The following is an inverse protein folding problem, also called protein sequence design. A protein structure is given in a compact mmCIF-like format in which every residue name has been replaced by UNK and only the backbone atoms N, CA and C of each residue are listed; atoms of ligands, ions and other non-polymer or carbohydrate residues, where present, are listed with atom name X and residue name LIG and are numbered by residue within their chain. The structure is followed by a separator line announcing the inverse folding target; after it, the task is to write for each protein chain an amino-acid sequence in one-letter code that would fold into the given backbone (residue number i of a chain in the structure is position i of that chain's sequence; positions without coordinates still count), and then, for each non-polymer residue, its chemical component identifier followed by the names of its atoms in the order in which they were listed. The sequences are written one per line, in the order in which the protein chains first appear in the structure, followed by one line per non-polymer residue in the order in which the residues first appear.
data_IF_307051024334
#
_entry.id   IF_307051024334
#
_cell.length_a   1.000
_cell.length_b   1.000
_cell.length_c   1.000
_cell.angle_alpha   90.00
_cell.angle_beta   90.00
_cell.angle_gamma   90.00
#
_symmetry.space_group_name_H-M   'P 1'
#
loop_
_entity.id
_entity.type
_entity.pdbx_description
1 polymer ?
#
# COMPACT_ATOMS: atom_id res chain seq x y z
N UNK A 1 11.04 -8.37 -1.94
CA UNK A 1 9.69 -7.04 -0.57
C UNK A 1 9.46 -8.80 -0.21
N UNK A 2 9.76 -8.60 1.87
CA UNK A 2 8.69 -9.44 2.59
C UNK A 2 7.48 -8.47 2.76
N UNK A 3 6.64 -8.39 3.04
CA UNK A 3 5.50 -7.83 3.32
C UNK A 3 4.54 -8.25 4.38
N UNK A 4 4.84 -7.55 5.70
CA UNK A 4 3.54 -8.30 6.97
C UNK A 4 2.25 -7.36 6.30
N UNK A 5 1.26 -7.67 7.18
CA UNK A 5 -0.01 -6.91 6.92
C UNK A 5 -0.83 -6.90 8.54
N UNK A 6 -0.17 -6.49 9.63
CA UNK A 6 -0.48 -6.27 10.67
C UNK A 6 -1.58 -5.60 11.08
N UNK A 7 -1.89 -4.41 10.23
CA UNK A 7 -3.06 -3.57 10.44
C UNK A 7 -4.27 -3.66 9.69
N UNK A 8 -3.97 -4.63 8.55
CA UNK A 8 -4.95 -5.61 8.05
C UNK A 8 -5.45 -6.66 8.49
N UNK A 9 -4.68 -7.64 9.00
CA UNK A 9 -5.07 -8.57 9.26
C UNK A 9 -5.70 -8.43 10.91
N UNK A 10 -5.69 -7.33 11.64
CA UNK A 10 -6.45 -6.64 12.91
C UNK A 10 -7.94 -6.36 12.66
N UNK A 11 -7.74 -5.50 11.12
CA UNK A 11 -8.88 -4.80 11.02
C UNK A 11 -10.16 -5.74 9.93
N UNK A 12 -9.46 -6.55 9.25
CA UNK A 12 -10.15 -7.32 8.24
C UNK A 12 -11.33 -7.53 8.11
N UNK A 13 -11.62 -8.64 9.64
CA UNK A 13 -13.10 -8.98 10.09
C UNK A 13 -14.02 -8.16 11.09
N UNK A 14 -14.19 -6.43 10.66
CA UNK A 14 -15.03 -5.06 11.14
C UNK A 14 -16.27 -5.15 10.03
N UNK A 15 -16.30 -5.48 9.19
CA UNK A 15 -17.31 -5.63 7.81
C UNK A 15 -17.10 -4.93 7.34
N UNK A 16 -15.64 -4.26 7.07
CA UNK A 16 -15.13 -3.56 6.39
C UNK A 16 -15.18 -1.80 6.98
N UNK A 17 -15.39 -1.47 8.29
CA UNK A 17 -15.41 -0.83 8.91
C UNK A 17 -13.97 0.34 8.78
N UNK A 18 -13.21 -0.50 9.05
CA UNK A 18 -11.55 0.19 9.14
C UNK A 18 -11.06 0.23 7.83
N UNK A 19 -11.20 -1.16 6.68
CA UNK A 19 -10.00 -1.72 6.06
C UNK A 19 -11.27 -2.15 4.95
N UNK A 20 -10.85 -2.06 3.73
CA UNK A 20 -11.59 -2.88 2.70
C UNK A 20 -10.57 -3.67 1.91
N UNK A 21 -10.59 -4.86 1.60
CA UNK A 21 -10.10 -5.76 0.60
C UNK A 21 -10.11 -5.23 -0.67
N UNK A 22 -8.85 -4.64 -1.28
CA UNK A 22 -9.30 -4.12 -2.89
C UNK A 22 -8.08 -4.62 -3.48
N UNK A 23 -8.24 -5.09 -4.94
CA UNK A 23 -6.75 -5.17 -6.19
C UNK A 23 -6.93 -4.00 -6.55
N UNK A 24 -5.30 -3.61 -6.72
CA UNK A 24 -5.00 -2.61 -7.74
C UNK A 24 -5.63 -2.83 -8.75
N UNK A 25 -5.94 -2.15 -9.87
CA UNK A 25 -6.01 -1.48 -10.99
C UNK A 25 -4.90 -1.76 -12.12
N UNK A 26 -4.36 -2.49 -12.85
CA UNK A 26 -3.35 -2.93 -13.78
C UNK A 26 -3.27 -1.60 -14.34
N UNK A 27 -1.91 -1.23 -14.81
CA UNK A 27 -1.19 -0.14 -15.70
C UNK A 27 -0.64 -0.98 -16.94
N UNK A 28 -0.66 -0.13 -17.65
CA UNK A 28 0.12 -0.44 -19.17
C UNK A 28 1.86 -0.04 -19.13
N UNK A 29 2.33 -1.08 -19.55
CA UNK A 29 3.93 -0.53 -19.56
C UNK A 29 4.55 0.61 -18.61
N UNK A 30 4.35 0.06 -17.41
CA UNK A 30 4.46 0.74 -16.54
C UNK A 30 6.77 0.72 -16.10
N UNK A 31 6.81 1.90 -15.72
CA UNK A 31 8.89 2.40 -15.93
C UNK A 31 8.88 3.46 -14.63
N UNK A 32 9.65 3.20 -14.26
CA UNK A 32 10.21 3.97 -13.14
C UNK A 32 10.92 4.99 -13.56
N UNK A 33 10.09 6.11 -13.00
CA UNK A 33 10.85 7.47 -13.67
C UNK A 33 11.57 8.40 -12.80
N UNK A 34 11.82 7.84 -11.03
CA UNK A 34 12.32 8.93 -10.08
C UNK A 34 12.20 7.65 -9.21
N UNK A 35 13.93 7.66 -8.40
CA UNK A 35 14.08 6.86 -7.52
C UNK A 35 14.58 7.42 -6.32
N UNK A 36 14.62 7.14 -5.07
CA UNK A 36 15.16 7.55 -3.83
C UNK A 36 16.10 6.33 -3.68
N UNK A 37 16.87 6.67 -3.59
CA UNK A 37 18.16 5.56 -3.22
C UNK A 37 17.82 6.05 -0.93
N UNK A 38 17.69 6.74 -0.71
CA UNK A 38 17.90 6.77 0.70
C UNK A 38 16.18 6.14 1.08
N UNK A 39 14.87 6.45 0.70
CA UNK A 39 14.22 5.77 0.78
C UNK A 39 14.12 4.23 0.36
N UNK A 40 14.64 3.63 -0.76
CA UNK A 40 15.03 2.79 -1.23
C UNK A 40 15.77 1.77 0.27
N UNK A 41 17.06 2.45 0.85
CA UNK A 41 17.74 1.82 1.95
C UNK A 41 16.75 1.82 2.46
N UNK A 42 15.89 3.07 3.05
CA UNK A 42 15.06 2.67 4.35
C UNK A 42 14.07 1.39 4.46
N UNK A 43 13.57 0.84 2.78
CA UNK A 43 12.31 0.00 3.12
C UNK A 43 13.15 -1.23 2.35
N UNK A 44 14.29 -1.37 2.63
CA UNK A 44 15.45 -2.59 2.18
C UNK A 44 14.98 -2.76 0.69
N UNK A 45 14.97 -2.18 -0.30
CA UNK A 45 14.83 -2.36 -1.98
C UNK A 45 15.84 -2.04 -2.49
N UNK A 46 15.94 -2.75 -3.59
CA UNK A 46 16.98 -2.82 -4.55
C UNK A 46 16.39 -2.74 -5.67
N UNK A 47 16.95 -1.94 -6.93
CA UNK A 47 16.49 -1.64 -8.18
C UNK A 47 16.60 -3.38 -8.88
N UNK A 48 17.59 -4.36 -8.31
CA UNK A 48 17.39 -5.17 -9.15
C UNK A 48 16.72 -6.25 -8.71
N UNK A 49 15.57 -6.13 -7.98
CA UNK A 49 14.30 -7.23 -7.32
C UNK A 49 13.74 -6.95 -8.37
N UNK A 50 13.51 -8.93 -8.58
CA UNK A 50 12.71 -9.23 -9.61
C UNK A 50 10.89 -8.62 -9.23
N UNK A 51 10.17 -8.08 -10.20
CA UNK A 51 8.94 -7.22 -10.55
C UNK A 51 8.88 -6.34 -9.86
N UNK A 52 9.95 -5.39 -9.09
CA UNK A 52 9.78 -4.31 -8.71
C UNK A 52 9.04 -3.16 -9.40
N UNK A 53 9.04 -3.09 -10.59
CA UNK A 53 8.56 -1.90 -11.26
C UNK A 53 6.57 -2.62 -11.51
N UNK A 54 6.79 -3.78 -11.81
CA UNK A 54 4.97 -4.21 -11.78
C UNK A 54 4.57 -3.95 -10.15
N UNK A 55 5.31 -4.69 -8.77
CA UNK A 55 4.84 -4.74 -7.43
C UNK A 55 4.46 -3.18 -7.30
N UNK A 56 5.60 -1.95 -7.85
CA UNK A 56 5.39 -1.02 -7.05
C UNK A 56 3.96 0.30 -8.35
N UNK A 57 3.95 -0.06 -9.79
CA UNK A 57 2.50 -0.20 -10.49
C UNK A 57 1.47 -1.06 -10.08
N UNK A 58 1.50 -2.05 -8.80
CA UNK A 58 0.32 -2.47 -8.71
C UNK A 58 -0.20 -3.64 -9.55
N UNK A 59 0.34 -3.47 -10.57
CA UNK A 59 0.61 -5.15 -11.90
C UNK A 59 0.65 -6.64 -11.39
N UNK A 60 1.76 -6.54 -9.91
CA UNK A 60 2.15 -7.51 -9.27
C UNK A 60 1.83 -7.75 -7.71
N UNK A 61 0.88 -8.83 -7.38
CA UNK A 61 0.70 -8.76 -5.91
C UNK A 61 1.38 -10.40 -5.42
N UNK A 62 2.58 -10.06 -4.99
CA UNK A 62 2.59 -11.54 -4.30
C UNK A 62 2.05 -12.13 -3.48
N UNK A 63 2.36 -13.12 -2.87
CA UNK A 63 1.49 -14.32 -2.29
C UNK A 63 1.11 -13.06 -0.29
N UNK A 64 2.55 -12.95 0.40
CA UNK A 64 2.32 -12.33 1.15
C UNK A 64 1.96 -10.89 1.35
N UNK A 65 1.26 -10.39 0.47
CA UNK A 65 0.84 -8.99 0.29
C UNK A 65 -1.10 -9.16 0.81
N UNK A 66 -1.53 -8.36 1.01
CA UNK A 66 -3.36 -8.44 1.61
C UNK A 66 -3.52 -7.08 1.19
N UNK A 67 -3.90 -6.48 -0.46
CA UNK A 67 -3.64 -5.01 -0.26
C UNK A 67 -4.93 -4.51 -0.01
N UNK A 68 -5.13 -3.58 0.64
CA UNK A 68 -6.39 -2.72 1.07
C UNK A 68 -6.55 -1.19 0.95
N UNK A 69 -7.86 -0.88 0.92
CA UNK A 69 -8.52 0.68 1.35
C UNK A 69 -8.48 0.88 2.76
N UNK A 70 -8.21 1.77 3.05
CA UNK A 70 -8.76 2.27 4.39
C UNK A 70 -9.85 3.21 4.61
N UNK A 71 -10.43 3.09 5.39
CA UNK A 71 -11.77 4.43 5.77
C UNK A 71 -11.10 5.41 6.91
N UNK A 72 -11.31 6.57 6.63
CA UNK A 72 -11.30 7.52 7.32
C UNK A 72 -12.11 8.74 7.26
N UNK A 73 -12.03 9.83 7.49
CA UNK A 73 -12.78 10.95 7.78
C UNK A 73 -12.38 12.28 8.15
N UNK A 74 -12.83 13.52 7.98
CA UNK A 74 -12.27 14.66 8.02
C UNK A 74 -12.88 15.94 7.78
N UNK A 75 -11.94 17.01 8.31
CA UNK A 75 -13.26 18.28 8.09
C UNK A 75 -11.95 18.96 6.54
N UNK A 76 -12.58 19.36 5.92
CA UNK A 76 -12.24 20.20 4.71
C UNK A 76 -12.62 21.41 4.39
N UNK A 77 -11.90 22.39 3.82
CA UNK A 77 -12.15 23.90 3.76
C UNK A 77 -12.89 24.27 5.28
N UNK A 78 -12.62 23.57 6.23
CA UNK A 78 -13.83 24.12 7.56
C UNK A 78 -14.82 23.41 8.00
N UNK A 79 -15.36 22.64 6.97
CA UNK A 79 -16.55 22.22 7.35
C UNK A 79 -16.05 19.95 7.51
N UNK A 80 -16.97 19.57 7.85
CA UNK A 80 -17.13 18.03 8.07
C UNK A 80 -17.14 17.63 7.40
N UNK A 81 -16.49 16.47 5.90
CA UNK A 81 -16.98 16.17 4.87
C UNK A 81 -17.32 15.13 4.97
N UNK A 82 -17.68 13.84 6.24
CA UNK A 82 -18.29 12.67 6.12
C UNK A 82 -17.27 12.04 5.70
N UNK A 83 -17.53 11.26 5.33
CA UNK A 83 -16.88 9.85 5.00
C UNK A 83 -15.74 10.23 4.08
N UNK A 84 -14.46 9.87 3.82
CA UNK A 84 -13.43 9.83 2.98
C UNK A 84 -12.77 7.73 2.73
N UNK A 85 -11.50 8.02 2.77
CA UNK A 85 -11.03 7.21 2.74
C UNK A 85 -9.80 7.11 1.32
N UNK A 86 -9.29 6.29 1.01
CA UNK A 86 -8.08 6.01 0.45
C UNK A 86 -8.59 5.48 -1.29
N UNK A 87 -9.16 6.73 -1.38
CA UNK A 87 -10.22 6.88 -2.82
C UNK A 87 -9.31 6.86 -4.19
N UNK A 88 -8.16 6.50 -3.76
CA UNK A 88 -6.81 6.51 -5.15
C UNK A 88 -5.71 6.19 -4.89
N UNK A 89 -5.68 5.60 -3.67
CA UNK A 89 -4.41 4.87 -2.77
C UNK A 89 -4.87 3.54 -3.14
N UNK A 90 -3.64 3.05 -2.62
CA UNK A 90 -3.69 1.00 -1.92
C UNK A 90 -2.91 0.91 -1.31
N UNK A 91 -2.53 0.71 0.22
CA UNK A 91 -1.96 -0.19 0.63
C UNK A 91 -1.26 -1.94 0.32
N UNK A 92 -0.35 -1.67 0.47
CA UNK A 92 0.11 -3.21 -0.58
C UNK A 92 0.41 -4.03 0.63
N UNK A 93 0.99 -3.54 1.76
CA UNK A 93 1.69 -4.20 2.95
C UNK A 93 2.47 -3.05 3.95
N UNK A 94 3.29 -3.83 5.06
CA UNK A 94 3.68 -3.13 5.79
C UNK A 94 5.20 -3.91 5.44
N UNK A 95 6.11 -2.93 5.33
CA UNK A 95 7.45 -3.45 5.86
C UNK A 95 8.41 -3.41 7.13
N UNK A 96 8.49 -4.29 7.34
CA UNK A 96 9.14 -4.46 9.28
C UNK A 96 10.38 -4.35 9.37
N UNK A 97 11.01 -3.75 9.99
CA UNK A 97 12.36 -3.23 10.05
C UNK A 97 12.89 -3.16 11.68
N UNK A 98 13.34 -4.95 11.56
CA UNK A 98 13.60 -5.27 12.73
C UNK A 98 14.97 -5.04 12.89
N UNK A 99 15.20 -3.53 12.63
CA UNK A 99 16.93 -3.04 13.60
C UNK A 99 16.86 -3.31 14.35
N UNK A 100 17.19 -4.31 15.10
CA UNK A 100 18.20 -4.45 16.29
C UNK A 100 19.45 -4.76 16.27
#
# INVERSE_FOLDING_TARGET
MKFENQFFDTFQNTENTFVSPVKPTRVEKPKIIGWSEEVAKDLGLSRSEENLTETLSGNYISLNMKPYSARYGGHQFGHWAGQLGDGRAITLGEVNRLVV
#
